data_IF_031915277696
#
_entry.id   IF_031915277696
#
_cell.length_a   1.000
_cell.length_b   1.000
_cell.length_c   1.000
_cell.angle_alpha   90.00
_cell.angle_beta   90.00
_cell.angle_gamma   90.00
#
_symmetry.space_group_name_H-M   'P 1'
#
loop_
_entity.id
_entity.type
_entity.pdbx_description
1 polymer ?
#
# COMPACT_ATOMS: atom_id res chain seq x y z
N UNK A 1 -38.24 -26.82 24.19
CA UNK A 1 -37.35 -26.64 22.61
C UNK A 1 -36.82 -25.01 22.87
N UNK A 2 -35.59 -24.54 24.01
CA UNK A 2 -34.44 -24.84 23.22
C UNK A 2 -33.84 -23.76 22.25
N UNK A 3 -33.83 -22.68 23.12
CA UNK A 3 -32.96 -21.26 22.70
C UNK A 3 -31.41 -21.26 22.88
N UNK A 4 -30.81 -21.72 21.76
CA UNK A 4 -29.37 -22.11 21.55
C UNK A 4 -29.01 -20.77 21.99
N UNK A 5 -27.77 -20.53 23.05
CA UNK A 5 -26.54 -19.21 23.63
C UNK A 5 -25.94 -18.78 22.19
N UNK A 6 -26.63 -18.52 22.03
CA UNK A 6 -25.58 -16.78 21.15
C UNK A 6 -25.41 -15.72 21.90
N UNK A 7 -24.16 -15.54 22.41
CA UNK A 7 -23.99 -14.19 23.45
C UNK A 7 -24.30 -13.40 22.40
N UNK A 8 -23.96 -11.98 22.49
CA UNK A 8 -24.21 -10.95 21.34
C UNK A 8 -22.75 -10.77 20.98
N UNK A 9 -23.49 -10.43 19.60
CA UNK A 9 -22.10 -10.89 18.22
C UNK A 9 -21.16 -10.28 18.19
N UNK A 10 -21.41 -9.31 18.89
CA UNK A 10 -19.94 -8.14 18.86
C UNK A 10 -19.97 -7.59 20.33
N UNK A 11 -18.80 -7.58 21.42
CA UNK A 11 -18.59 -6.63 22.20
C UNK A 11 -18.92 -4.87 22.21
N UNK A 12 -19.46 -4.78 22.77
CA UNK A 12 -19.44 -2.99 22.10
C UNK A 12 -19.06 -2.27 23.25
N UNK A 13 -17.66 -1.22 22.96
CA UNK A 13 -16.51 -0.74 23.95
C UNK A 13 -17.60 0.30 24.73
N UNK A 14 -16.98 -0.01 25.72
CA UNK A 14 -17.31 1.01 26.92
C UNK A 14 -17.21 2.71 26.42
N UNK A 15 -18.60 3.08 26.43
CA UNK A 15 -18.20 4.87 25.71
C UNK A 15 -17.14 5.74 26.40
N UNK A 16 -16.45 5.33 27.80
CA UNK A 16 -15.62 6.51 28.41
C UNK A 16 -14.34 6.27 27.34
N UNK A 17 -14.17 5.07 26.15
CA UNK A 17 -12.76 5.32 25.45
C UNK A 17 -12.90 6.36 24.52
N UNK A 18 -14.44 7.11 24.23
CA UNK A 18 -14.56 7.88 23.13
C UNK A 18 -14.20 9.42 23.70
N UNK A 19 -12.79 10.10 23.23
CA UNK A 19 -12.58 11.06 23.99
C UNK A 19 -12.52 12.37 23.46
N UNK A 20 -13.11 13.57 23.29
CA UNK A 20 -12.84 14.48 22.35
C UNK A 20 -11.13 15.07 22.13
N UNK A 21 -10.79 14.69 23.18
CA UNK A 21 -9.33 15.37 23.18
C UNK A 21 -8.24 14.96 22.32
N UNK A 22 -8.61 13.33 22.45
CA UNK A 22 -7.69 12.90 21.81
C UNK A 22 -7.74 13.04 20.48
N UNK A 23 -8.58 13.41 19.69
CA UNK A 23 -8.40 13.59 18.30
C UNK A 23 -8.84 15.48 17.92
N UNK A 24 -7.20 16.24 17.36
CA UNK A 24 -7.04 16.78 17.22
C UNK A 24 -8.09 17.67 15.97
N UNK A 25 -8.89 17.21 15.21
CA UNK A 25 -9.54 18.37 14.25
C UNK A 25 -11.11 18.29 15.09
N UNK A 26 -11.18 17.39 15.88
CA UNK A 26 -12.58 18.11 16.78
C UNK A 26 -12.17 19.20 17.96
N UNK A 27 -11.25 18.68 18.65
CA UNK A 27 -10.90 20.11 19.13
C UNK A 27 -10.47 20.91 18.88
N UNK A 28 -10.29 21.13 17.68
CA UNK A 28 -10.54 22.56 16.68
C UNK A 28 -11.94 22.99 16.32
N UNK A 29 -12.50 22.12 16.22
CA UNK A 29 -14.29 22.46 16.41
C UNK A 29 -15.02 22.73 17.91
N UNK A 30 -13.82 22.45 18.88
CA UNK A 30 -14.68 22.82 20.02
C UNK A 30 -13.84 24.21 20.46
N UNK A 31 -13.10 24.14 20.35
CA UNK A 31 -12.05 25.48 20.37
C UNK A 31 -12.59 26.53 19.69
N UNK A 32 -13.48 26.54 18.16
CA UNK A 32 -14.14 27.28 17.43
C UNK A 32 -15.22 27.83 17.93
N UNK A 33 -15.71 26.54 18.46
CA UNK A 33 -17.62 26.98 18.97
C UNK A 33 -17.16 27.78 20.38
N UNK A 34 -16.11 27.22 21.31
CA UNK A 34 -16.34 28.13 21.96
C UNK A 34 -15.93 29.70 22.18
N UNK A 35 -14.73 29.88 21.34
CA UNK A 35 -14.64 31.13 20.77
C UNK A 35 -16.03 32.38 20.17
N UNK A 36 -16.72 31.58 19.74
CA UNK A 36 -18.36 32.06 19.99
C UNK A 36 -19.35 31.88 21.14
N UNK A 37 -18.57 31.27 22.44
CA UNK A 37 -19.39 30.93 23.42
C UNK A 37 -20.62 29.51 23.18
N UNK A 38 -20.37 28.78 22.20
CA UNK A 38 -21.23 27.95 21.68
C UNK A 38 -20.27 26.68 22.68
N UNK A 39 -21.51 25.45 22.81
CA UNK A 39 -20.59 23.56 23.04
C UNK A 39 -21.58 22.79 22.35
N UNK A 40 -21.14 21.72 21.35
CA UNK A 40 -21.55 21.22 20.77
C UNK A 40 -21.87 19.92 21.75
N UNK A 41 -23.03 18.95 21.87
CA UNK A 41 -22.93 18.05 23.12
C UNK A 41 -22.61 16.93 22.30
N UNK A 42 -22.64 16.53 20.79
CA UNK A 42 -22.64 15.71 19.76
C UNK A 42 -20.96 15.30 19.78
N UNK A 43 -19.84 16.09 19.65
CA UNK A 43 -18.77 16.04 19.36
C UNK A 43 -18.17 14.83 19.83
N UNK A 44 -18.63 14.38 20.99
CA UNK A 44 -17.90 12.93 21.44
C UNK A 44 -18.72 11.56 20.55
N UNK A 45 -19.82 12.07 20.10
CA UNK A 45 -20.46 11.16 19.23
C UNK A 45 -19.59 10.92 18.23
N UNK A 46 -19.15 12.09 17.84
CA UNK A 46 -17.94 12.12 16.21
C UNK A 46 -16.33 11.20 16.26
N UNK A 47 -16.30 11.12 17.46
CA UNK A 47 -14.78 10.98 18.12
C UNK A 47 -14.76 9.60 17.27
N UNK A 48 -15.29 8.36 17.16
CA UNK A 48 -15.28 7.19 16.81
C UNK A 48 -14.99 7.22 14.93
N UNK A 49 -15.22 7.82 14.31
CA UNK A 49 -15.46 8.36 12.57
C UNK A 49 -13.96 9.02 12.71
N UNK A 50 -13.21 9.86 13.61
CA UNK A 50 -12.11 10.14 13.33
C UNK A 50 -10.84 10.11 14.35
N UNK A 51 -11.20 8.72 14.92
CA UNK A 51 -10.03 7.91 15.65
C UNK A 51 -8.81 7.96 14.72
N UNK A 52 -7.69 8.08 15.06
CA UNK A 52 -6.75 8.23 14.57
C UNK A 52 -5.84 7.09 13.92
N UNK A 53 -5.80 5.93 15.05
CA UNK A 53 -5.69 4.61 15.67
C UNK A 53 -6.47 3.31 14.58
N UNK A 54 -7.48 4.05 14.12
CA UNK A 54 -8.34 3.23 13.03
C UNK A 54 -8.24 3.90 11.62
N UNK A 55 -7.90 5.15 11.09
CA UNK A 55 -8.07 5.59 10.05
C UNK A 55 -6.54 5.66 9.53
N UNK A 56 -5.81 5.55 10.42
CA UNK A 56 -4.70 5.80 10.01
C UNK A 56 -3.82 7.36 9.72
N UNK A 57 -3.12 7.85 9.34
CA UNK A 57 -2.26 9.58 9.26
C UNK A 57 -2.83 9.62 7.42
N UNK A 58 -3.30 10.86 7.30
CA UNK A 58 -3.86 10.99 5.62
C UNK A 58 -1.93 10.68 5.10
N UNK A 59 -0.57 10.88 5.51
CA UNK A 59 0.35 10.73 5.33
C UNK A 59 0.44 8.66 4.31
N UNK A 60 0.02 8.48 5.39
CA UNK A 60 0.27 6.84 5.74
C UNK A 60 -0.68 6.05 4.54
N UNK A 61 -1.87 6.93 4.50
CA UNK A 61 -3.08 6.53 3.39
C UNK A 61 -2.38 6.54 2.31
N UNK A 62 -1.86 8.02 1.85
CA UNK A 62 -1.61 8.23 0.97
C UNK A 62 0.07 7.16 0.17
N UNK A 63 0.76 7.20 1.25
CA UNK A 63 1.83 6.52 1.04
C UNK A 63 1.84 5.21 0.30
N UNK A 64 0.78 4.53 1.58
CA UNK A 64 -0.04 3.05 0.81
C UNK A 64 -0.68 3.03 -0.34
N UNK A 65 -1.26 3.74 -1.04
CA UNK A 65 -1.86 3.64 -1.56
C UNK A 65 -1.03 3.99 -3.08
N UNK A 66 -0.05 5.28 -3.03
CA UNK A 66 1.27 5.02 -3.99
C UNK A 66 2.15 4.15 -4.13
N UNK A 67 2.71 3.41 -2.97
CA UNK A 67 3.72 2.41 -3.05
C UNK A 67 2.96 1.27 -2.92
N UNK A 68 1.87 1.06 -3.08
CA UNK A 68 1.19 -0.72 -2.97
C UNK A 68 2.11 -0.87 -4.05
N UNK A 69 2.31 -2.18 -3.70
CA UNK A 69 2.67 -3.31 -4.98
C UNK A 69 4.16 -2.77 -5.32
N UNK A 70 4.84 -1.57 -4.97
CA UNK A 70 6.40 -1.12 -5.34
C UNK A 70 7.52 -2.39 -5.84
N UNK A 71 7.22 -2.95 -4.36
CA UNK A 71 8.60 -4.17 -4.04
C UNK A 71 7.80 -5.39 -5.04
N UNK A 72 6.80 -5.70 -5.06
CA UNK A 72 6.70 -6.82 -6.29
C UNK A 72 6.76 -6.39 -6.80
N UNK A 73 6.11 -5.51 -7.88
CA UNK A 73 6.94 -4.67 -9.14
C UNK A 73 8.00 -4.51 -9.73
N UNK A 74 9.07 -4.26 -8.64
CA UNK A 74 10.39 -4.03 -8.69
C UNK A 74 10.97 -5.59 -8.68
N UNK A 75 10.62 -6.17 -7.65
CA UNK A 75 10.96 -7.71 -8.05
C UNK A 75 10.75 -8.55 -9.12
N UNK A 76 9.48 -8.29 -9.83
CA UNK A 76 9.25 -8.81 -11.53
C UNK A 76 10.11 -8.08 -12.45
N UNK A 77 10.30 -7.09 -12.28
CA UNK A 77 11.36 -6.13 -12.64
C UNK A 77 12.70 -6.55 -13.05
N UNK A 78 13.23 -6.94 -11.94
CA UNK A 78 14.48 -7.18 -11.36
C UNK A 78 14.97 -8.83 -11.88
N UNK A 79 13.65 -9.55 -12.48
CA UNK A 79 13.74 -11.22 -12.68
C UNK A 79 14.08 -10.91 -14.45
N UNK A 80 12.54 -10.07 -14.34
CA UNK A 80 12.73 -9.84 -16.14
C UNK A 80 13.85 -9.01 -16.53
N UNK A 81 14.65 -8.34 -15.81
CA UNK A 81 16.28 -7.79 -16.78
C UNK A 81 17.56 -9.31 -16.37
N UNK A 82 17.12 -10.01 -15.54
CA UNK A 82 18.16 -10.77 -15.65
C UNK A 82 18.20 -12.22 -16.23
N UNK A 83 16.48 -12.63 -16.49
CA UNK A 83 15.84 -12.98 -17.67
C UNK A 83 16.75 -12.38 -18.99
N UNK A 84 16.32 -11.25 -19.41
CA UNK A 84 16.79 -10.67 -20.45
C UNK A 84 18.67 -10.80 -20.62
N UNK A 85 19.46 -10.21 -19.66
CA UNK A 85 20.82 -10.43 -19.79
C UNK A 85 20.98 -11.78 -20.16
N UNK A 86 20.81 -12.64 -19.24
CA UNK A 86 21.13 -14.43 -19.21
C UNK A 86 20.60 -14.87 -20.45
N UNK A 87 19.37 -14.30 -21.66
CA UNK A 87 19.27 -14.97 -22.48
C UNK A 87 20.58 -14.31 -23.63
N UNK A 88 19.95 -12.85 -23.39
CA UNK A 88 21.12 -11.91 -24.00
C UNK A 88 22.72 -12.61 -24.39
N UNK A 89 22.80 -12.83 -23.19
CA UNK A 89 24.51 -13.26 -23.27
C UNK A 89 24.88 -15.16 -23.01
N UNK A 90 23.50 -15.51 -23.74
CA UNK A 90 23.92 -17.10 -24.26
C UNK A 90 23.57 -16.60 -25.73
N UNK A 91 23.00 -15.81 -26.45
CA UNK A 91 23.08 -15.78 -27.64
C UNK A 91 24.44 -14.98 -28.60
N UNK A 92 24.91 -14.77 -27.49
CA UNK A 92 26.41 -14.10 -27.86
C UNK A 92 27.87 -15.40 -28.01
N UNK A 93 27.15 -16.59 -27.78
CA UNK A 93 28.20 -17.75 -27.88
C UNK A 93 27.83 -18.47 -29.06
N UNK A 94 28.35 -17.79 -30.32
CA UNK A 94 28.78 -18.77 -31.25
C UNK A 94 28.50 -18.32 -32.78
N UNK A 95 29.75 -17.62 -33.07
CA UNK A 95 30.24 -17.24 -34.11
C UNK A 95 31.46 -17.18 -34.62
N UNK A 96 32.62 -17.82 -34.08
CA UNK A 96 33.67 -17.20 -34.14
C UNK A 96 34.57 -18.52 -34.74
N UNK A 97 34.99 -18.00 -36.40
CA UNK A 97 36.18 -18.41 -36.63
C UNK A 97 36.30 -20.17 -37.34
N UNK A 98 35.97 -20.21 -38.64
CA UNK A 98 36.72 -21.15 -39.51
C UNK A 98 37.55 -21.10 -40.41
N UNK A 99 38.72 -20.58 -40.53
CA UNK A 99 39.84 -20.46 -41.43
C UNK A 99 39.96 -21.72 -42.55
N UNK A 100 39.94 -21.73 -43.93
CA UNK A 100 40.46 -22.74 -44.19
C UNK A 100 40.01 -22.66 -45.56
N UNK A 101 41.34 -22.48 -46.49
CA UNK A 101 41.35 -22.08 -47.93
C UNK A 101 41.19 -22.99 -48.62
N UNK A 102 40.82 -22.85 -50.36
CA UNK A 102 41.06 -23.83 -51.45
C UNK A 102 40.06 -23.43 -52.73
N UNK A 103 40.84 -22.73 -53.45
CA UNK A 103 41.00 -22.90 -54.56
C UNK A 103 39.73 -23.35 -56.15
N UNK A 104 40.28 -21.96 -57.30
CA UNK A 104 39.79 -22.57 -58.48
C UNK A 104 38.19 -22.19 -58.60
N UNK A 105 37.83 -21.78 -60.26
CA UNK A 105 37.34 -21.88 -61.25
C UNK A 105 36.66 -20.61 -61.57
N UNK A 106 37.43 -19.95 -62.55
CA UNK A 106 37.37 -18.83 -63.46
C UNK A 106 36.57 -19.32 -64.69
N UNK A 107 35.53 -18.97 -65.17
CA UNK A 107 35.11 -18.88 -66.72
C UNK A 107 33.87 -18.22 -66.95
N UNK A 108 34.27 -17.33 -67.77
CA UNK A 108 33.52 -16.80 -69.38
C UNK A 108 32.66 -16.01 -69.17
#
# INVERSE_FOLDING_TARGET
MGGHGHGEPYKVPHPSIYKVENIPKLREVQEALARQGLKDPWLRNEVWRYEPSKMGTHASRARAFFLRGLLWGSIAAAVHIGCEYAFSSKDDHGHGHGDGEHSEGGHH
#
